data_IF_178997080004
#
_entry.id   IF_178997080004
#
_cell.length_a   1.000
_cell.length_b   1.000
_cell.length_c   1.000
_cell.angle_alpha   90.00
_cell.angle_beta   90.00
_cell.angle_gamma   90.00
#
_symmetry.space_group_name_H-M   'P 1'
#
loop_
_entity.id
_entity.type
_entity.pdbx_description
1 polymer ?
#
# COMPACT_ATOMS: atom_id res chain seq x y z
N UNK A 1 -12.50 -43.46 2.17
CA UNK A 1 -12.47 -41.91 2.29
C UNK A 1 -12.37 -42.14 0.93
N UNK A 2 -13.79 -41.15 0.12
CA UNK A 2 -13.68 -40.74 -1.32
C UNK A 2 -13.31 -39.38 -1.76
N UNK A 3 -12.18 -39.61 -2.65
CA UNK A 3 -11.87 -38.12 -3.49
C UNK A 3 -12.69 -36.58 -3.66
N UNK A 4 -13.82 -37.58 -3.31
CA UNK A 4 -15.15 -36.08 -3.12
C UNK A 4 -15.30 -35.75 -1.89
N UNK A 5 -14.91 -36.49 -0.62
CA UNK A 5 -15.01 -36.54 0.59
C UNK A 5 -13.52 -35.57 0.74
N UNK A 6 -12.63 -36.06 0.53
CA UNK A 6 -11.41 -35.13 0.62
C UNK A 6 -11.37 -34.15 0.31
N UNK A 7 -12.15 -33.53 -0.64
CA UNK A 7 -12.28 -32.23 -1.14
C UNK A 7 -12.67 -31.12 -1.06
N UNK A 8 -14.29 -32.27 -0.44
CA UNK A 8 -15.18 -31.00 0.81
C UNK A 8 -14.74 -30.68 1.68
N UNK A 9 -14.22 -31.71 2.52
CA UNK A 9 -13.12 -31.41 3.98
C UNK A 9 -12.06 -30.51 3.59
N UNK A 10 -11.22 -30.54 3.02
CA UNK A 10 -10.56 -29.28 2.44
C UNK A 10 -10.90 -28.17 2.20
N UNK A 11 -11.95 -28.30 1.37
CA UNK A 11 -12.36 -26.57 1.04
C UNK A 11 -13.11 -26.35 2.38
N UNK A 12 -14.03 -26.74 2.95
CA UNK A 12 -13.94 -26.47 4.71
C UNK A 12 -13.23 -25.57 5.50
N UNK A 13 -11.97 -26.75 5.54
CA UNK A 13 -11.00 -26.50 6.08
C UNK A 13 -10.33 -25.01 6.06
N UNK A 14 -10.29 -25.18 4.14
CA UNK A 14 -9.49 -23.84 4.31
C UNK A 14 -10.42 -22.02 4.31
N UNK A 15 -11.80 -22.57 4.29
CA UNK A 15 -12.65 -21.49 4.50
C UNK A 15 -12.67 -20.60 5.79
N UNK A 16 -12.72 -22.12 6.93
CA UNK A 16 -12.68 -21.78 8.18
C UNK A 16 -11.42 -20.92 9.01
N UNK A 17 -10.54 -21.46 8.25
CA UNK A 17 -9.51 -21.14 8.90
C UNK A 17 -8.75 -19.08 8.00
N UNK A 18 -9.62 -18.83 6.90
CA UNK A 18 -9.47 -18.11 6.26
C UNK A 18 -10.75 -16.85 6.79
N UNK A 19 -12.02 -17.30 7.26
CA UNK A 19 -12.66 -16.16 7.50
C UNK A 19 -12.78 -15.77 8.49
N UNK A 20 -11.85 -15.78 10.04
CA UNK A 20 -11.34 -14.53 10.36
C UNK A 20 -10.33 -13.33 9.73
N UNK A 21 -9.79 -13.87 9.59
CA UNK A 21 -8.63 -12.79 8.71
C UNK A 21 -9.49 -11.69 7.18
N UNK A 22 -10.49 -12.11 6.88
CA UNK A 22 -11.12 -11.83 5.63
C UNK A 22 -12.18 -10.75 6.17
N UNK A 23 -13.12 -11.30 7.56
CA UNK A 23 -13.98 -10.54 8.21
C UNK A 23 -13.21 -9.66 8.77
N UNK A 24 -11.72 -9.60 9.75
CA UNK A 24 -11.18 -8.47 10.53
C UNK A 24 -11.50 -7.14 8.94
N UNK A 25 -11.00 -7.58 7.55
CA UNK A 25 -10.84 -6.55 6.84
C UNK A 25 -12.56 -6.33 6.12
N UNK A 26 -13.23 -6.70 6.38
CA UNK A 26 -14.54 -6.66 6.48
C UNK A 26 -15.59 -5.64 7.66
N UNK A 27 -14.93 -4.18 7.03
CA UNK A 27 -15.90 -3.09 8.30
C UNK A 27 -15.21 -1.92 7.81
N UNK A 28 -13.85 -1.61 7.52
CA UNK A 28 -13.67 -0.60 7.34
C UNK A 28 -12.36 -0.29 6.04
N UNK A 29 -12.41 0.87 5.58
CA UNK A 29 -12.00 1.14 4.28
C UNK A 29 -10.27 0.32 4.67
N UNK A 30 -10.08 -0.36 3.35
CA UNK A 30 -8.42 -0.79 3.03
C UNK A 30 -7.39 0.45 3.11
N UNK A 31 -5.92 0.12 3.90
CA UNK A 31 -5.36 1.21 4.30
C UNK A 31 -4.15 1.00 3.54
N UNK A 32 -3.59 1.44 2.54
CA UNK A 32 -2.26 1.50 1.55
C UNK A 32 -1.73 2.01 2.46
N UNK A 33 -0.14 1.89 2.39
CA UNK A 33 0.55 2.21 2.91
C UNK A 33 1.91 2.46 1.30
N UNK A 34 1.43 3.46 0.40
CA UNK A 34 2.50 3.75 -0.73
C UNK A 34 3.72 4.00 -0.82
N UNK A 35 4.53 3.15 -0.75
CA UNK A 35 6.41 3.12 -0.63
C UNK A 35 6.44 3.69 -2.02
N UNK A 36 6.57 5.04 -2.61
CA UNK A 36 6.67 5.88 -3.64
C UNK A 36 7.11 6.90 -3.85
N UNK A 37 8.25 7.69 -4.39
CA UNK A 37 8.50 8.53 -5.15
C UNK A 37 9.72 8.72 -6.06
N UNK A 38 9.27 10.08 -6.70
CA UNK A 38 10.38 10.12 -8.23
C UNK A 38 11.37 11.03 -8.22
N UNK A 39 12.89 11.04 -8.70
CA UNK A 39 13.51 12.12 -8.80
C UNK A 39 13.43 12.98 -9.53
N UNK A 40 13.15 14.41 -9.01
CA UNK A 40 12.53 15.40 -9.57
C UNK A 40 13.26 15.65 -10.94
N UNK A 41 14.45 15.21 -10.98
CA UNK A 41 15.47 15.30 -12.37
C UNK A 41 14.94 14.34 -13.49
N UNK A 42 14.09 13.43 -13.09
CA UNK A 42 14.13 12.28 -14.31
C UNK A 42 12.70 12.20 -14.59
N UNK A 43 12.41 12.87 -16.00
CA UNK A 43 10.87 13.58 -16.20
C UNK A 43 10.58 11.90 -16.71
N UNK A 44 11.48 11.40 -16.70
CA UNK A 44 10.83 9.91 -17.15
C UNK A 44 9.49 9.01 -16.18
N UNK A 45 10.06 9.63 -14.84
CA UNK A 45 9.32 8.56 -13.71
C UNK A 45 8.50 9.84 -13.13
N UNK A 46 8.29 10.95 -12.93
CA UNK A 46 7.49 11.95 -12.66
C UNK A 46 6.07 12.04 -12.66
N UNK A 47 5.74 10.98 -13.99
CA UNK A 47 4.24 10.83 -13.78
C UNK A 47 3.74 9.37 -12.69
N UNK A 48 4.91 8.07 -12.27
CA UNK A 48 4.44 6.97 -11.57
C UNK A 48 3.50 7.40 -10.67
N UNK A 49 4.39 7.74 -9.18
CA UNK A 49 3.64 8.24 -8.18
C UNK A 49 2.13 8.95 -8.60
N UNK A 50 1.80 10.35 -8.95
CA UNK A 50 0.61 10.62 -9.24
C UNK A 50 -0.33 9.87 -10.06
N UNK A 51 -0.04 9.04 -10.87
CA UNK A 51 -0.60 7.88 -11.72
C UNK A 51 -1.15 6.73 -10.60
N UNK A 52 -0.04 6.19 -9.76
CA UNK A 52 -0.43 5.19 -9.43
C UNK A 52 -2.08 5.74 -7.94
N UNK A 53 -1.65 6.69 -7.49
CA UNK A 53 -2.63 7.55 -6.19
C UNK A 53 -3.99 7.74 -7.28
N UNK A 54 -4.27 8.20 -8.68
CA UNK A 54 -5.44 8.36 -9.41
C UNK A 54 -5.76 7.02 -9.68
N UNK A 55 -5.38 5.78 -9.88
CA UNK A 55 -5.54 4.67 -10.29
C UNK A 55 -6.23 4.28 -9.03
N UNK A 56 -5.30 4.20 -8.12
CA UNK A 56 -5.99 3.89 -6.61
C UNK A 56 -7.31 4.60 -6.61
N UNK A 57 -7.68 5.60 -6.49
CA UNK A 57 -8.90 6.02 -6.25
C UNK A 57 -10.08 6.40 -7.25
N UNK A 58 -9.64 5.83 -8.48
CA UNK A 58 -10.37 5.78 -9.69
C UNK A 58 -11.05 3.89 -9.09
N UNK A 59 -10.14 3.03 -8.91
CA UNK A 59 -10.68 1.79 -8.80
C UNK A 59 -10.63 1.54 -7.42
N UNK A 60 -10.36 2.27 -6.06
CA UNK A 60 -10.46 1.89 -4.91
C UNK A 60 -10.75 2.67 -4.11
N UNK A 61 -11.93 3.49 -4.19
CA UNK A 61 -12.04 4.89 -3.67
C UNK A 61 -12.21 4.80 -2.79
N UNK A 62 -12.45 4.02 -1.75
CA UNK A 62 -12.73 3.64 -0.30
C UNK A 62 -11.12 4.22 0.43
N UNK A 63 -10.21 3.16 -0.14
CA UNK A 63 -9.07 3.56 0.06
C UNK A 63 -8.62 4.56 0.64
N UNK A 64 -7.99 4.14 2.11
CA UNK A 64 -7.12 5.54 2.51
C UNK A 64 -5.63 4.95 1.88
N UNK A 65 -5.06 6.28 1.67
CA UNK A 65 -3.71 6.42 1.01
C UNK A 65 -3.15 6.86 1.80
N UNK A 66 -1.93 6.34 2.08
CA UNK A 66 -0.43 7.25 2.98
C UNK A 66 0.42 7.32 1.82
N UNK A 67 0.64 8.37 1.57
CA UNK A 67 2.40 8.29 0.55
C UNK A 67 3.60 8.13 1.87
N UNK A 68 4.50 7.27 1.50
CA UNK A 68 5.52 7.32 2.25
C UNK A 68 6.78 7.70 1.17
N UNK A 69 7.55 8.98 0.60
CA UNK A 69 8.30 9.61 -0.45
C UNK A 69 9.60 9.49 -0.09
N UNK A 70 10.32 8.98 -0.81
CA UNK A 70 11.78 9.10 -0.92
C UNK A 70 12.01 10.75 -0.80
N UNK A 71 12.05 11.62 -1.82
CA UNK A 71 12.26 12.84 -1.92
C UNK A 71 10.48 13.78 -2.45
N UNK A 72 10.06 14.67 -1.73
CA UNK A 72 9.07 15.51 -2.42
C UNK A 72 9.34 17.22 -2.32
N UNK A 73 10.64 17.63 -2.76
CA UNK A 73 11.01 18.65 -2.79
C UNK A 73 9.97 19.54 -4.17
N UNK A 74 11.13 20.53 -4.01
CA UNK A 74 10.44 21.70 -5.62
C UNK A 74 9.17 20.96 -6.08
N UNK A 75 8.11 21.28 -5.07
CA UNK A 75 6.41 21.74 -5.66
C UNK A 75 5.95 20.41 -5.39
N UNK A 76 6.67 19.10 -5.56
CA UNK A 76 6.06 18.63 -5.73
C UNK A 76 4.91 18.11 -4.73
N UNK A 77 5.31 18.02 -3.47
CA UNK A 77 4.64 18.12 -2.03
C UNK A 77 3.43 19.05 -2.44
N UNK A 78 3.31 20.06 -2.28
CA UNK A 78 2.21 21.08 -2.73
C UNK A 78 0.95 20.45 -4.43
N UNK A 79 2.01 20.19 -5.08
CA UNK A 79 1.31 19.89 -6.04
C UNK A 79 0.55 18.16 -6.11
N UNK A 80 0.80 17.54 -5.28
CA UNK A 80 -0.03 16.45 -4.69
C UNK A 80 -0.75 16.90 -4.03
N UNK A 81 -1.07 17.68 -2.79
CA UNK A 81 -1.94 18.12 -1.74
C UNK A 81 -2.78 18.86 -2.88
N UNK A 82 -2.26 19.39 -3.23
CA UNK A 82 -3.74 20.33 -4.44
C UNK A 82 -4.60 19.12 -5.14
N UNK A 83 -3.65 18.03 -6.13
CA UNK A 83 -4.55 17.60 -6.43
C UNK A 83 -5.18 16.08 -6.32
N UNK A 84 -4.87 15.73 -4.95
CA UNK A 84 -4.98 14.51 -3.97
C UNK A 84 -5.24 14.77 -2.28
N UNK A 85 -6.63 15.41 -3.02
CA UNK A 85 -6.96 16.10 -0.88
C UNK A 85 -7.30 15.30 -0.11
N UNK A 86 -7.63 14.25 -0.30
CA UNK A 86 -7.41 12.68 0.59
C UNK A 86 -6.47 12.13 0.93
N UNK A 87 -5.02 12.56 0.17
CA UNK A 87 -3.89 11.64 0.24
C UNK A 87 -3.38 11.92 1.60
N UNK A 88 -2.87 11.08 2.25
CA UNK A 88 -1.97 11.49 3.75
C UNK A 88 -0.28 11.10 3.33
N UNK A 89 0.27 11.85 4.15
CA UNK A 89 1.97 11.69 3.95
C UNK A 89 2.74 11.07 5.87
N UNK A 90 3.43 10.43 5.06
CA UNK A 90 4.70 9.63 6.24
C UNK A 90 6.33 10.40 5.54
N UNK A 91 6.38 11.59 6.30
CA UNK A 91 7.50 12.06 5.79
C UNK A 91 8.61 12.12 7.08
N UNK A 92 8.15 12.47 8.14
CA UNK A 92 9.46 12.12 9.08
C UNK A 92 9.32 10.80 10.04
N UNK A 93 9.78 9.88 10.39
CA UNK A 93 10.53 8.76 10.96
C UNK A 93 8.83 8.36 12.13
N UNK A 94 8.47 9.32 12.24
CA UNK A 94 7.40 9.39 13.76
C UNK A 94 6.23 8.97 12.78
N UNK A 95 5.61 9.56 11.41
CA UNK A 95 4.74 9.14 10.96
C UNK A 95 4.47 7.89 10.08
N UNK A 96 6.15 7.20 9.60
CA UNK A 96 6.44 6.48 8.93
C UNK A 96 6.18 5.13 9.79
N UNK A 97 6.08 5.08 11.16
CA UNK A 97 5.84 4.07 12.16
C UNK A 97 4.37 4.10 12.95
N UNK A 98 3.59 5.37 12.41
CA UNK A 98 2.08 5.54 12.43
C UNK A 98 1.63 5.04 11.44
N UNK A 99 2.47 5.38 9.99
CA UNK A 99 1.78 4.45 8.89
C UNK A 99 1.94 2.67 8.88
N UNK A 100 2.62 2.42 9.78
CA UNK A 100 3.44 0.66 10.07
C UNK A 100 2.51 -0.02 10.98
N UNK A 101 1.67 0.82 11.54
CA UNK A 101 0.52 0.07 12.81
C UNK A 101 -0.40 0.23 11.55
N UNK A 102 -0.52 1.18 11.27
CA UNK A 102 -1.85 1.38 10.97
C UNK A 102 -2.43 1.21 9.34
N UNK A 103 -1.47 0.87 8.62
CA UNK A 103 -1.69 0.12 6.87
C UNK A 103 -1.52 -1.28 7.15
N UNK A 104 -2.70 -1.96 6.19
CA UNK A 104 -2.90 -3.26 6.02
C UNK A 104 -2.02 -3.84 4.73
N UNK A 105 -1.29 -3.26 3.90
CA UNK A 105 -1.08 -3.19 2.44
C UNK A 105 0.27 -2.11 2.28
N UNK A 106 1.43 -2.65 2.16
CA UNK A 106 2.46 -2.40 1.06
C UNK A 106 2.59 -2.10 0.07
N UNK A 107 2.04 -1.32 -0.81
CA UNK A 107 2.35 -0.61 -2.15
C UNK A 107 3.97 -0.39 -2.63
N UNK A 108 4.48 -1.01 -3.06
CA UNK A 108 5.89 -0.37 -3.59
C UNK A 108 5.90 0.40 -4.96
N UNK A 109 6.45 1.64 -5.59
CA UNK A 109 6.06 2.16 -6.41
C UNK A 109 7.14 1.01 -7.48
N UNK A 110 6.43 1.80 -8.70
CA UNK A 110 8.01 1.03 -9.73
C UNK A 110 8.69 2.24 -9.70
N UNK A 111 9.70 1.52 -10.50
CA UNK A 111 11.40 2.03 -10.58
C UNK A 111 12.37 1.15 -11.32
N UNK A 112 13.33 1.39 -11.95
CA UNK A 112 14.20 0.68 -12.53
C UNK A 112 14.79 -0.91 -11.96
N UNK A 113 14.27 -0.95 -11.30
CA UNK A 113 14.39 -2.27 -9.85
C UNK A 113 13.67 -2.35 -9.05
N UNK A 114 13.63 -3.09 -8.27
CA UNK A 114 13.18 -3.11 -6.42
C UNK A 114 14.18 -2.11 -6.14
N UNK A 115 13.55 -0.53 -5.82
CA UNK A 115 14.42 0.27 -5.16
C UNK A 115 13.81 0.38 -4.00
N UNK A 116 14.60 1.10 -2.79
CA UNK A 116 14.11 1.00 -1.46
C UNK A 116 13.65 -0.37 -0.85
N UNK A 117 14.52 -0.96 -1.36
CA UNK A 117 14.56 -2.92 -0.89
C UNK A 117 14.43 -3.05 0.53
N UNK A 118 15.19 -1.96 1.27
CA UNK A 118 15.76 -2.17 2.69
C UNK A 118 14.61 -1.47 3.25
N UNK A 119 13.64 -0.97 3.00
CA UNK A 119 12.55 -0.31 3.45
C UNK A 119 11.16 -1.18 3.32
N UNK A 120 11.10 -1.98 2.20
CA UNK A 120 10.40 -3.41 1.84
C UNK A 120 10.26 -4.73 3.03
N UNK A 121 11.88 -4.81 3.24
CA UNK A 121 12.39 -5.53 3.75
C UNK A 121 11.76 -4.91 5.47
N UNK A 122 12.20 -3.75 5.34
CA UNK A 122 11.80 -3.08 7.45
C UNK A 122 10.31 -3.45 7.59
N UNK A 123 9.48 -3.15 6.68
CA UNK A 123 8.02 -3.35 6.58
C UNK A 123 7.66 -4.96 6.79
N UNK A 124 8.45 -6.18 6.07
CA UNK A 124 8.07 -6.89 6.77
C UNK A 124 8.46 -8.03 7.77
N UNK A 125 9.28 -7.20 7.91
CA UNK A 125 10.08 -7.72 9.22
C UNK A 125 9.60 -7.00 10.58
N UNK A 126 8.91 -5.74 10.67
CA UNK A 126 8.21 -5.25 11.34
C UNK A 126 6.33 -5.41 11.78
N UNK A 127 5.52 -5.76 10.30
CA UNK A 127 4.47 -6.32 10.33
C UNK A 127 4.16 -7.52 10.10
N UNK A 128 4.82 -8.70 9.71
CA UNK A 128 4.50 -10.12 9.59
C UNK A 128 4.29 -10.26 7.92
#
# INVERSE_FOLDING_TARGET
MTRRTFLAELTAGLAAACAPRLAAAAGRPPRILLRSSWQTVNIGDIGHTPGVIRLLGEHLPEAEITLWPSIVGNGVEEMLRRNFPKLRFAISPEEVEKAFAASDFLLHGSGPSLVAQKDVARWREETG
#
